data_IF_124494410459
#
_entry.id   IF_124494410459
#
_cell.length_a   1.000
_cell.length_b   1.000
_cell.length_c   1.000
_cell.angle_alpha   90.00
_cell.angle_beta   90.00
_cell.angle_gamma   90.00
#
_symmetry.space_group_name_H-M   'P 1'
#
loop_
_entity.id
_entity.type
_entity.pdbx_description
1 polymer ?
#
# COMPACT_ATOMS: atom_id res chain seq x y z
N UNK A 1 -8.54 -21.04 0.66
CA UNK A 1 -7.31 -21.79 -0.39
C UNK A 1 -7.56 -22.87 0.39
N UNK A 2 -8.35 -24.47 -0.01
CA UNK A 2 -8.04 -25.44 0.73
C UNK A 2 -9.06 -24.97 2.04
N UNK A 3 -8.34 -25.35 2.63
CA UNK A 3 -8.91 -25.16 4.39
C UNK A 3 -8.68 -24.40 5.22
N UNK A 4 -7.69 -23.64 5.09
CA UNK A 4 -7.17 -22.15 5.55
C UNK A 4 -7.71 -20.80 4.82
N UNK A 5 -8.14 -19.87 5.93
CA UNK A 5 -8.18 -18.41 5.81
C UNK A 5 -7.23 -17.66 5.15
N UNK A 6 -6.91 -17.22 3.90
CA UNK A 6 -6.07 -16.06 3.58
C UNK A 6 -6.05 -15.41 3.99
N UNK A 7 -6.99 -14.60 3.94
CA UNK A 7 -7.04 -13.11 4.71
C UNK A 7 -8.88 -13.17 5.34
N UNK A 8 -9.65 -11.97 6.29
CA UNK A 8 -10.53 -11.71 7.12
C UNK A 8 -10.66 -10.21 7.08
N UNK A 9 -11.97 -9.60 7.04
CA UNK A 9 -11.99 -8.49 7.42
C UNK A 9 -12.09 -7.98 8.72
N UNK A 10 -12.02 -7.04 9.07
CA UNK A 10 -12.05 -6.51 10.34
C UNK A 10 -12.61 -6.84 11.28
N UNK A 11 -14.23 -7.07 11.12
CA UNK A 11 -15.13 -7.49 12.17
C UNK A 11 -14.67 -8.79 12.28
N UNK A 12 -14.17 -9.75 11.78
CA UNK A 12 -13.69 -10.82 11.66
C UNK A 12 -12.52 -11.08 12.44
N UNK A 13 -11.71 -10.15 12.18
CA UNK A 13 -10.75 -10.17 13.24
C UNK A 13 -10.81 -9.87 14.43
N UNK A 14 -11.72 -8.97 14.88
CA UNK A 14 -12.32 -8.13 16.10
C UNK A 14 -12.72 -9.35 16.79
N UNK A 15 -13.24 -10.35 16.54
CA UNK A 15 -13.29 -11.70 17.02
C UNK A 15 -12.49 -12.55 17.37
N UNK A 16 -11.16 -12.37 16.86
CA UNK A 16 -10.24 -13.47 16.83
C UNK A 16 -9.75 -14.57 15.82
N UNK A 17 -10.33 -14.39 14.69
CA UNK A 17 -9.91 -14.83 13.15
C UNK A 17 -9.14 -13.99 13.37
N UNK A 18 -8.12 -14.99 12.56
CA UNK A 18 -6.39 -14.32 12.12
C UNK A 18 -6.11 -15.32 10.75
N UNK A 19 -5.25 -14.57 9.72
CA UNK A 19 -4.63 -14.84 8.81
C UNK A 19 -4.01 -16.44 8.74
N UNK A 20 -4.19 -17.31 7.92
CA UNK A 20 -3.76 -18.46 8.14
C UNK A 20 -4.40 -19.59 9.41
N UNK A 21 -5.18 -19.07 9.38
CA UNK A 21 -5.73 -19.76 10.70
C UNK A 21 -6.94 -20.80 9.83
N UNK A 22 -7.18 -22.14 10.49
CA UNK A 22 -7.62 -23.65 9.76
C UNK A 22 -9.58 -22.79 9.78
N UNK A 23 -10.35 -22.84 8.57
CA UNK A 23 -11.29 -22.70 8.24
C UNK A 23 -12.54 -23.39 9.73
N UNK A 24 -11.94 -24.52 9.94
CA UNK A 24 -13.01 -24.78 11.23
C UNK A 24 -13.02 -24.82 12.30
N UNK A 25 -11.28 -23.71 12.77
CA UNK A 25 -11.27 -23.15 13.98
C UNK A 25 -11.91 -21.64 13.74
N UNK A 26 -11.90 -21.03 12.66
CA UNK A 26 -12.42 -19.96 12.54
C UNK A 26 -14.18 -19.86 12.71
N UNK A 27 -14.51 -21.12 12.08
CA UNK A 27 -16.05 -21.25 12.39
C UNK A 27 -16.52 -21.16 13.88
N UNK A 28 -15.13 -22.12 14.22
CA UNK A 28 -15.92 -22.00 15.91
C UNK A 28 -15.50 -20.91 16.65
N UNK A 29 -14.67 -20.24 16.48
CA UNK A 29 -14.64 -18.90 16.63
C UNK A 29 -15.83 -17.96 16.25
N UNK A 30 -16.11 -18.25 15.41
CA UNK A 30 -17.19 -16.97 15.00
C UNK A 30 -18.17 -18.06 14.01
N UNK A 31 -19.25 -18.56 14.26
CA UNK A 31 -20.33 -19.25 13.76
C UNK A 31 -21.08 -19.35 12.55
N UNK A 32 -20.82 -17.22 12.87
CA UNK A 32 -22.08 -16.53 11.74
C UNK A 32 -20.56 -15.80 10.66
N UNK A 33 -19.38 -16.40 10.72
CA UNK A 33 -18.42 -16.13 9.75
C UNK A 33 -18.77 -17.22 8.16
N UNK A 34 -19.16 -15.90 7.21
CA UNK A 34 -19.31 -16.04 5.59
C UNK A 34 -18.07 -16.72 5.28
N UNK A 35 -18.14 -17.51 5.03
CA UNK A 35 -16.54 -18.12 4.39
C UNK A 35 -16.86 -18.15 2.91
N UNK A 36 -15.99 -17.64 2.13
CA UNK A 36 -16.31 -17.62 0.52
C UNK A 36 -15.18 -17.81 -0.17
N UNK A 37 -14.93 -18.87 -1.14
CA UNK A 37 -13.38 -19.72 -1.87
C UNK A 37 -13.57 -18.55 -2.46
N UNK A 38 -12.01 -17.94 -2.31
CA UNK A 38 -10.57 -17.37 -2.90
C UNK A 38 -9.55 -18.41 -3.48
N UNK A 39 -10.94 -19.18 -4.01
CA UNK A 39 -8.96 -20.34 -5.20
C UNK A 39 -9.13 -19.71 -6.50
N UNK A 40 -10.51 -19.30 -6.90
CA UNK A 40 -10.29 -18.25 -8.19
C UNK A 40 -9.71 -16.75 -7.97
N UNK A 41 -8.40 -16.39 -8.43
CA UNK A 41 -7.58 -15.57 -8.71
C UNK A 41 -8.44 -14.61 -9.17
N UNK A 42 -9.11 -15.04 -10.35
CA UNK A 42 -9.45 -13.72 -11.50
C UNK A 42 -9.32 -12.29 -11.10
N UNK A 43 -10.95 -12.33 -10.48
CA UNK A 43 -11.13 -10.85 -9.83
C UNK A 43 -10.32 -10.32 -9.10
N UNK A 44 -8.68 -11.00 -8.01
CA UNK A 44 -8.52 -10.14 -8.04
C UNK A 44 -7.08 -9.30 -8.29
N UNK A 45 -7.05 -10.71 -9.77
CA UNK A 45 -5.55 -9.53 -10.92
C UNK A 45 -7.05 -8.84 -11.53
N UNK A 46 -7.76 -8.76 -11.92
CA UNK A 46 -8.61 -7.72 -12.38
C UNK A 46 -8.64 -6.42 -11.68
N UNK A 47 -8.80 -6.44 -10.17
CA UNK A 47 -8.77 -5.43 -9.37
C UNK A 47 -6.91 -5.04 -9.10
N UNK A 48 -6.03 -5.77 -9.63
CA UNK A 48 -4.75 -5.62 -9.28
C UNK A 48 -4.26 -4.57 -10.19
N UNK A 49 -5.10 -5.33 -11.64
CA UNK A 49 -4.68 -4.46 -12.65
C UNK A 49 -5.01 -2.73 -13.10
N UNK A 50 -6.87 -2.89 -12.46
CA UNK A 50 -7.31 -1.91 -12.38
C UNK A 50 -6.31 -0.85 -11.31
N UNK A 51 -5.94 -1.03 -10.39
CA UNK A 51 -5.37 -0.12 -9.44
C UNK A 51 -4.01 -0.25 -10.15
N UNK A 52 -3.07 -0.90 -10.55
CA UNK A 52 -1.98 -0.41 -10.98
C UNK A 52 -2.22 0.56 -12.39
N UNK A 53 -2.82 0.76 -13.38
CA UNK A 53 -3.81 1.37 -14.23
C UNK A 53 -3.92 2.73 -13.73
N UNK A 54 -4.62 2.55 -12.90
CA UNK A 54 -4.45 4.26 -11.64
C UNK A 54 -3.59 4.72 -11.28
N UNK A 55 -2.07 3.98 -10.84
CA UNK A 55 -1.19 4.91 -9.59
C UNK A 55 -0.19 4.83 -11.18
N UNK A 56 -0.10 4.35 -12.46
CA UNK A 56 0.89 4.75 -13.58
C UNK A 56 0.58 6.17 -13.55
N UNK A 57 -0.36 6.77 -13.22
CA UNK A 57 -0.94 8.20 -13.38
C UNK A 57 0.47 9.18 -12.98
N UNK A 58 0.70 8.90 -12.01
CA UNK A 58 2.04 9.25 -10.67
C UNK A 58 3.42 9.19 -10.90
N UNK A 59 3.88 8.24 -11.55
CA UNK A 59 5.42 7.76 -11.96
C UNK A 59 5.07 6.47 -12.71
N UNK A 60 6.51 6.00 -13.07
CA UNK A 60 6.55 4.49 -13.10
C UNK A 60 6.25 3.88 -11.92
N UNK A 61 5.61 2.71 -11.60
CA UNK A 61 4.94 1.99 -11.19
C UNK A 61 5.76 -0.10 -10.95
N UNK A 62 6.10 -0.01 -10.01
CA UNK A 62 6.20 -1.64 -9.79
C UNK A 62 5.91 -2.37 -8.65
N UNK A 63 5.48 -3.37 -9.08
CA UNK A 63 4.54 -4.49 -8.64
C UNK A 63 5.21 -5.54 -8.09
N UNK A 64 4.92 -5.55 -6.37
CA UNK A 64 5.17 -6.49 -5.17
C UNK A 64 4.04 -7.39 -5.38
N UNK A 65 2.84 -7.46 -4.87
CA UNK A 65 1.91 -8.40 -4.86
C UNK A 65 1.03 -7.86 -5.78
N UNK A 66 -0.53 -8.41 -4.96
CA UNK A 66 -1.62 -8.29 -5.86
C UNK A 66 -2.24 -7.13 -5.67
N UNK A 67 -2.29 -6.51 -4.61
CA UNK A 67 -2.72 -5.49 -3.81
C UNK A 67 -1.61 -4.68 -3.83
N UNK A 68 -0.44 -4.70 -3.55
CA UNK A 68 0.99 -3.92 -3.33
C UNK A 68 2.11 -3.65 -4.28
N UNK A 69 1.92 -1.59 -4.38
CA UNK A 69 2.80 -1.58 -5.54
C UNK A 69 3.82 0.01 -4.82
N UNK A 70 5.46 -0.48 -5.62
CA UNK A 70 5.98 0.97 -5.42
C UNK A 70 5.52 1.75 -6.42
N UNK A 71 5.63 3.09 -6.52
CA UNK A 71 5.56 4.31 -7.36
C UNK A 71 6.61 5.54 -7.36
N UNK A 72 7.66 4.99 -8.11
CA UNK A 72 8.40 6.54 -8.03
C UNK A 72 7.44 7.41 -8.18
N UNK A 73 7.49 8.59 -7.40
CA UNK A 73 6.66 9.76 -7.80
C UNK A 73 7.79 11.14 -7.71
N UNK A 74 9.29 10.52 -7.69
CA UNK A 74 10.36 11.89 -8.01
C UNK A 74 10.26 12.69 -8.51
N UNK A 75 10.02 12.75 -10.09
CA UNK A 75 9.37 13.69 -10.69
C UNK A 75 8.49 14.69 -10.39
N UNK A 76 7.10 14.15 -9.71
CA UNK A 76 5.68 14.48 -9.21
C UNK A 76 6.41 15.40 -8.36
N UNK A 77 6.92 15.09 -6.96
CA UNK A 77 7.49 15.53 -5.89
C UNK A 77 8.26 17.00 -6.52
N UNK A 78 9.25 16.39 -7.13
CA UNK A 78 10.01 17.60 -7.64
C UNK A 78 9.34 18.95 -8.48
N UNK A 79 8.18 18.86 -9.15
CA UNK A 79 7.57 19.53 -9.78
C UNK A 79 7.10 20.40 -8.43
N UNK A 80 5.88 19.61 -7.72
CA UNK A 80 5.16 20.11 -6.66
C UNK A 80 5.94 21.24 -6.04
N UNK A 81 7.54 20.99 -5.63
CA UNK A 81 8.26 21.80 -5.07
C UNK A 81 8.47 23.23 -5.35
N UNK A 82 8.85 23.07 -6.56
CA UNK A 82 9.25 23.75 -7.51
C UNK A 82 8.26 25.28 -7.77
N UNK A 83 6.90 24.77 -7.65
CA UNK A 83 5.63 24.95 -7.78
C UNK A 83 5.28 26.02 -6.84
N UNK A 84 5.53 25.08 -5.89
CA UNK A 84 5.38 25.74 -3.87
C UNK A 84 6.45 27.13 -4.15
N UNK A 85 7.86 27.02 -4.26
CA UNK A 85 8.77 27.60 -4.43
C UNK A 85 8.39 29.32 -5.05
N UNK A 86 8.17 28.80 -6.60
CA UNK A 86 7.60 29.82 -7.34
C UNK A 86 6.54 30.87 -6.29
N UNK A 87 5.59 29.86 -5.90
CA UNK A 87 4.26 30.79 -5.51
C UNK A 87 4.96 31.64 -4.35
N UNK A 88 6.22 31.23 -3.47
CA UNK A 88 6.59 31.73 -2.58
C UNK A 88 7.17 32.95 -2.70
N UNK A 89 7.95 32.74 -4.01
CA UNK A 89 8.13 34.05 -3.95
C UNK A 89 9.97 34.47 -3.98
N UNK A 90 9.95 33.09 -3.59
CA UNK A 90 11.79 33.14 -3.29
C UNK A 90 12.67 32.85 -4.46
N UNK A 91 13.26 34.15 -4.91
CA UNK A 91 14.30 33.86 -6.11
C UNK A 91 15.37 33.03 -5.83
N UNK A 92 15.43 31.72 -6.44
CA UNK A 92 16.46 30.76 -6.40
C UNK A 92 18.18 31.14 -6.06
N UNK A 93 17.97 31.81 -4.79
CA UNK A 93 19.88 32.28 -4.58
C UNK A 93 20.51 31.02 -5.26
N UNK A 94 21.13 30.95 -5.98
CA UNK A 94 22.33 30.00 -6.67
C UNK A 94 23.45 29.77 -5.71
N UNK A 95 23.17 29.75 -4.24
CA UNK A 95 24.07 28.60 -3.02
C UNK A 95 22.72 28.25 -2.06
N UNK A 96 22.39 27.23 -2.56
CA UNK A 96 21.71 26.55 -0.96
C UNK A 96 22.47 25.32 -1.16
N UNK A 97 23.15 24.73 -0.59
CA UNK A 97 23.09 23.54 0.63
C UNK A 97 22.49 23.46 1.46
N UNK A 98 21.30 22.67 1.56
CA UNK A 98 20.54 22.53 2.52
C UNK A 98 19.94 20.98 2.24
N UNK A 99 19.69 20.34 3.32
CA UNK A 99 18.81 18.99 3.52
C UNK A 99 16.90 19.33 3.52
N UNK A 100 16.57 18.67 3.41
CA UNK A 100 14.99 19.04 3.45
C UNK A 100 14.41 17.57 4.32
N UNK A 101 13.82 17.35 5.25
CA UNK A 101 13.37 16.94 5.84
C UNK A 101 11.55 17.59 6.37
N UNK A 102 10.87 16.88 6.50
CA UNK A 102 9.22 16.59 6.76
C UNK A 102 8.42 15.90 5.98
N UNK A 103 7.54 15.30 6.29
CA UNK A 103 6.78 13.74 6.20
C UNK A 103 7.43 12.64 5.96
N UNK A 104 7.22 11.52 6.06
CA UNK A 104 7.93 9.80 5.87
C UNK A 104 8.02 9.78 4.33
N UNK A 105 8.66 10.93 3.72
CA UNK A 105 9.27 10.30 2.33
C UNK A 105 10.51 9.70 2.31
N UNK A 106 10.05 8.45 1.80
CA UNK A 106 11.07 7.09 2.12
C UNK A 106 12.19 7.58 0.79
N UNK A 107 13.40 7.72 0.90
CA UNK A 107 14.32 7.58 -0.01
C UNK A 107 14.53 6.78 -0.55
N UNK A 108 14.33 5.40 -0.75
CA UNK A 108 14.02 4.16 -0.91
C UNK A 108 13.14 3.26 -0.74
N UNK A 109 12.52 2.39 -1.79
CA UNK A 109 11.74 1.38 -1.52
C UNK A 109 11.95 0.59 -0.33
N UNK A 110 12.74 0.20 0.26
CA UNK A 110 13.27 -0.94 1.49
C UNK A 110 12.46 0.39 2.71
N UNK A 111 12.99 1.33 2.83
CA UNK A 111 12.18 2.19 4.09
C UNK A 111 10.55 2.69 3.69
N UNK A 112 10.37 2.63 2.32
CA UNK A 112 8.93 2.63 2.29
C UNK A 112 8.00 1.10 2.22
N UNK A 113 8.45 0.15 2.13
CA UNK A 113 8.13 -0.83 2.68
C UNK A 113 8.02 -0.97 4.34
N UNK A 114 9.55 -0.99 4.73
CA UNK A 114 9.25 -1.27 6.37
C UNK A 114 8.30 0.15 6.98
N UNK A 115 8.26 1.11 6.53
CA UNK A 115 7.14 1.89 6.83
C UNK A 115 5.43 1.78 6.55
N UNK A 116 5.33 0.80 5.61
CA UNK A 116 4.33 0.41 5.54
C UNK A 116 3.64 -0.79 6.16
N UNK A 117 4.96 -2.11 6.77
CA UNK A 117 5.05 -3.16 7.53
C UNK A 117 4.75 -2.90 8.87
N UNK A 118 5.29 -1.76 9.26
CA UNK A 118 4.43 -0.63 10.35
C UNK A 118 3.20 -0.58 10.59
N UNK A 119 2.41 0.19 9.67
CA UNK A 119 1.08 0.16 10.01
C UNK A 119 0.13 -0.86 9.95
N UNK A 120 0.77 -1.96 9.53
CA UNK A 120 -0.33 -2.97 8.95
C UNK A 120 0.10 -3.69 10.44
N UNK A 121 0.96 -3.73 11.31
CA UNK A 121 1.11 -4.39 12.52
C UNK A 121 -0.26 -3.92 13.74
#
# INVERSE_FOLDING_TARGET
QKYLVVTCNYAARARGVTKLMATATALAKCPELACVNGEDLTPYRSASKAVRAALERFGPVHKLGLDEFDVDVSAAAHAARLSAVAAAGAAPSALWCGHVHTADVCTSTAEAQAGSDACHR
#
